data_IF_575106039840
#
_entry.id   IF_575106039840
#
_cell.length_a   1.000
_cell.length_b   1.000
_cell.length_c   1.000
_cell.angle_alpha   90.00
_cell.angle_beta   90.00
_cell.angle_gamma   90.00
#
_symmetry.space_group_name_H-M   'P 1'
#
loop_
_entity.id
_entity.type
_entity.pdbx_description
1 polymer ?
#
# COMPACT_ATOMS: atom_id res chain seq x y z
N UNK A 1 9.03 -22.59 -2.41
CA UNK A 1 8.05 -22.49 -1.82
C UNK A 1 6.84 -22.08 -2.99
N UNK A 2 6.03 -22.57 -3.59
CA UNK A 2 5.39 -22.52 -5.28
C UNK A 2 4.46 -21.24 -4.49
N UNK A 3 4.42 -20.35 -4.63
CA UNK A 3 2.82 -19.49 -4.79
C UNK A 3 1.78 -20.24 -6.04
N UNK A 4 0.38 -20.68 -4.92
CA UNK A 4 -0.81 -21.32 -5.38
C UNK A 4 -1.46 -19.93 -5.95
N UNK A 5 -1.13 -19.84 -7.03
CA UNK A 5 -2.41 -18.55 -7.40
C UNK A 5 -3.91 -19.50 -7.33
N UNK A 6 -4.77 -19.44 -6.23
CA UNK A 6 -6.16 -19.96 -6.68
C UNK A 6 -6.61 -18.59 -7.31
N UNK A 7 -7.01 -18.82 -8.83
CA UNK A 7 -7.35 -18.51 -9.84
C UNK A 7 -8.95 -19.49 -10.25
N UNK A 8 -9.63 -18.98 -9.56
CA UNK A 8 -10.96 -19.90 -9.62
C UNK A 8 -11.68 -18.60 -10.84
N UNK A 9 -11.97 -18.93 -12.03
CA UNK A 9 -12.17 -18.08 -13.21
C UNK A 9 -13.68 -17.66 -12.67
N UNK A 10 -13.96 -16.68 -12.31
CA UNK A 10 -15.52 -15.63 -12.22
C UNK A 10 -15.05 -14.92 -13.47
N UNK A 11 -15.78 -16.19 -14.93
CA UNK A 11 -16.64 -15.71 -15.81
C UNK A 11 -17.50 -14.94 -15.73
N UNK A 12 -17.40 -13.15 -16.00
CA UNK A 12 -18.60 -12.62 -15.38
C UNK A 12 -18.83 -12.49 -17.74
N UNK A 13 -19.81 -12.43 -17.88
CA UNK A 13 -19.96 -12.38 -19.30
C UNK A 13 -20.97 -11.37 -19.06
N UNK A 14 -19.98 -9.86 -19.27
CA UNK A 14 -20.26 -8.38 -19.51
C UNK A 14 -18.96 -7.76 -19.11
N UNK A 15 -18.20 -6.79 -20.04
CA UNK A 15 -16.78 -6.23 -20.03
C UNK A 15 -16.64 -5.16 -18.33
N UNK A 16 -16.29 -6.58 -17.63
CA UNK A 16 -15.59 -5.98 -16.17
C UNK A 16 -13.99 -6.02 -16.32
N UNK A 17 -13.17 -4.20 -15.92
CA UNK A 17 -11.88 -4.80 -15.97
C UNK A 17 -11.71 -5.70 -14.47
N UNK A 18 -10.74 -6.79 -14.16
CA UNK A 18 -10.43 -7.02 -13.64
C UNK A 18 -8.99 -6.24 -13.22
N UNK A 19 -8.69 -5.75 -12.12
CA UNK A 19 -7.62 -4.86 -11.83
C UNK A 19 -6.77 -5.83 -10.85
N UNK A 20 -6.40 -6.33 -11.08
CA UNK A 20 -5.37 -7.41 -9.64
C UNK A 20 -4.18 -6.61 -9.91
N UNK A 21 -4.09 -6.17 -8.74
CA UNK A 21 -2.87 -5.34 -8.36
C UNK A 21 -1.52 -6.15 -7.86
N UNK A 22 -1.29 -6.82 -8.47
CA UNK A 22 0.00 -8.08 -7.92
C UNK A 22 1.08 -7.12 -8.06
N UNK A 23 1.80 -7.04 -6.81
CA UNK A 23 3.58 -6.91 -6.40
C UNK A 23 3.88 -7.72 -5.93
N UNK A 24 4.54 -8.66 -7.43
CA UNK A 24 5.34 -9.68 -7.81
C UNK A 24 6.51 -9.17 -7.15
N UNK A 25 7.56 -9.88 -6.46
CA UNK A 25 8.52 -9.73 -6.39
C UNK A 25 9.59 -10.41 -7.95
N UNK A 26 9.99 -9.28 -8.37
CA UNK A 26 10.83 -9.64 -9.58
C UNK A 26 12.12 -10.51 -8.98
N UNK A 27 11.93 -11.67 -9.64
CA UNK A 27 12.99 -12.82 -9.28
C UNK A 27 14.15 -12.29 -9.98
N UNK A 28 15.04 -11.97 -9.68
CA UNK A 28 16.66 -12.14 -10.01
C UNK A 28 16.40 -13.07 -11.69
N UNK A 29 17.27 -12.52 -12.67
CA UNK A 29 16.72 -13.25 -13.83
C UNK A 29 18.07 -14.31 -13.99
N UNK A 30 17.55 -15.72 -14.12
CA UNK A 30 18.66 -16.21 -14.82
C UNK A 30 19.81 -15.88 -15.50
N UNK A 31 21.03 -16.25 -15.22
CA UNK A 31 22.10 -15.67 -15.86
C UNK A 31 22.24 -16.83 -17.56
N UNK A 32 22.34 -16.54 -18.83
CA UNK A 32 22.21 -16.41 -19.89
C UNK A 32 23.69 -16.26 -20.00
N UNK A 33 24.29 -17.56 -20.29
CA UNK A 33 25.87 -17.73 -20.74
C UNK A 33 25.90 -17.26 -22.37
N UNK A 34 26.12 -16.07 -22.36
CA UNK A 34 26.26 -15.73 -24.43
C UNK A 34 27.07 -14.77 -24.37
N UNK A 35 28.31 -15.51 -25.32
CA UNK A 35 29.36 -14.49 -26.14
C UNK A 35 28.58 -13.38 -26.63
N UNK A 36 28.84 -12.16 -26.56
CA UNK A 36 28.35 -11.19 -27.47
C UNK A 36 27.77 -9.99 -26.78
N UNK A 37 28.98 -8.84 -27.22
CA UNK A 37 29.16 -7.05 -25.77
C UNK A 37 27.41 -6.86 -26.47
N UNK A 38 26.47 -7.70 -26.42
CA UNK A 38 25.32 -6.79 -26.61
C UNK A 38 25.06 -5.80 -25.27
N UNK A 39 24.70 -4.54 -25.06
CA UNK A 39 24.42 -3.47 -24.33
C UNK A 39 22.95 -3.95 -24.36
N UNK A 40 22.18 -4.87 -23.53
CA UNK A 40 20.45 -4.94 -23.51
C UNK A 40 20.08 -3.96 -22.05
N UNK A 41 19.78 -2.98 -23.16
CA UNK A 41 19.22 -1.77 -22.39
C UNK A 41 17.68 -2.17 -22.94
N UNK A 42 17.64 -2.63 -21.10
CA UNK A 42 15.94 -3.17 -21.06
C UNK A 42 15.15 -1.40 -21.12
N UNK A 43 14.45 -0.98 -21.94
CA UNK A 43 13.64 0.28 -22.32
C UNK A 43 12.45 -0.58 -20.90
N UNK A 44 12.50 0.30 -19.68
CA UNK A 44 11.38 0.09 -18.83
C UNK A 44 10.49 0.81 -19.68
N UNK A 45 9.97 -0.06 -20.25
CA UNK A 45 8.42 0.91 -20.85
C UNK A 45 7.63 1.17 -19.87
N UNK A 46 6.89 2.20 -19.38
CA UNK A 46 5.87 2.66 -18.23
C UNK A 46 6.13 2.38 -16.99
N UNK A 47 7.32 2.75 -16.15
CA UNK A 47 7.69 2.75 -15.19
C UNK A 47 6.86 4.03 -14.61
N UNK A 48 5.96 3.42 -13.53
CA UNK A 48 5.24 4.79 -12.66
C UNK A 48 5.77 5.27 -11.40
N UNK A 49 6.19 6.38 -11.13
CA UNK A 49 6.44 6.69 -10.17
C UNK A 49 5.86 7.73 -9.07
N UNK A 50 5.62 7.34 -7.73
CA UNK A 50 5.28 8.51 -6.86
C UNK A 50 5.52 9.93 -6.81
N UNK A 51 5.65 10.42 -7.86
CA UNK A 51 6.42 11.71 -7.65
C UNK A 51 5.93 13.29 -6.64
N UNK A 52 4.38 12.29 -6.76
CA UNK A 52 3.38 13.88 -6.24
C UNK A 52 3.26 14.14 -4.30
N UNK A 53 4.37 13.19 -4.06
CA UNK A 53 4.41 13.53 -2.39
C UNK A 53 5.15 14.77 -2.24
N UNK A 54 4.32 15.56 -0.98
CA UNK A 54 4.89 16.66 -0.52
C UNK A 54 5.63 16.24 0.82
N UNK A 55 4.88 15.25 1.28
CA UNK A 55 4.91 15.06 2.92
C UNK A 55 5.77 14.50 3.17
N UNK A 56 5.98 13.18 2.44
CA UNK A 56 7.05 12.07 2.36
C UNK A 56 7.70 12.37 1.22
N UNK A 57 8.70 11.65 1.76
CA UNK A 57 10.67 11.25 1.30
C UNK A 57 11.32 10.41 1.47
N UNK A 58 12.12 9.22 0.66
CA UNK A 58 12.43 8.60 0.97
C UNK A 58 13.86 9.62 1.04
N UNK A 59 15.04 9.83 2.38
CA UNK A 59 15.80 10.12 2.14
C UNK A 59 17.69 9.62 2.21
N UNK A 60 16.75 8.82 2.36
CA UNK A 60 18.28 7.63 2.23
C UNK A 60 17.91 6.64 2.31
N UNK A 61 19.15 5.15 1.72
CA UNK A 61 18.89 3.37 2.31
C UNK A 61 20.13 3.05 2.46
N UNK A 62 20.10 2.69 3.07
CA UNK A 62 21.57 1.94 3.27
C UNK A 62 21.05 0.04 4.46
N UNK A 63 21.75 -0.57 4.17
CA UNK A 63 22.27 -1.80 5.42
C UNK A 63 20.91 -2.28 6.03
N UNK A 64 19.87 -2.36 4.85
CA UNK A 64 18.49 -3.09 5.60
C UNK A 64 17.54 -1.81 6.17
N UNK A 65 17.99 -0.63 6.44
CA UNK A 65 17.33 0.56 6.83
C UNK A 65 17.06 1.40 5.65
N UNK A 66 15.62 2.21 5.97
CA UNK A 66 15.89 3.39 4.95
C UNK A 66 15.42 4.65 5.99
N UNK A 67 15.91 5.83 5.44
CA UNK A 67 15.77 6.81 6.13
C UNK A 67 14.22 7.65 5.13
N UNK A 68 13.50 8.45 6.37
CA UNK A 68 12.35 8.74 5.50
C UNK A 68 11.82 10.22 6.34
N UNK A 69 11.82 11.16 5.48
CA UNK A 69 10.48 12.13 6.40
C UNK A 69 8.90 12.00 5.94
N UNK A 70 8.42 11.71 7.53
CA UNK A 70 7.06 12.01 7.18
C UNK A 70 6.28 13.43 7.98
N UNK A 71 5.79 14.05 7.13
CA UNK A 71 5.33 15.31 7.25
C UNK A 71 6.45 15.98 7.95
N UNK A 72 7.43 16.16 7.87
CA UNK A 72 9.05 16.67 8.40
C UNK A 72 9.14 15.75 9.86
N UNK A 73 9.02 14.88 10.42
CA UNK A 73 9.41 13.68 10.62
C UNK A 73 10.61 12.99 10.22
N UNK A 74 11.46 12.69 10.54
CA UNK A 74 12.60 12.13 10.93
C UNK A 74 12.29 11.02 11.19
N UNK A 75 11.97 9.48 10.50
CA UNK A 75 12.20 7.94 10.83
C UNK A 75 12.96 7.53 10.04
N UNK A 76 13.68 6.59 11.03
CA UNK A 76 14.71 5.10 10.39
C UNK A 76 14.04 4.06 10.44
N UNK A 77 13.59 3.30 9.70
CA UNK A 77 12.64 1.99 9.67
C UNK A 77 13.44 0.61 8.61
N UNK A 78 13.22 -0.27 9.62
CA UNK A 78 13.95 -0.98 8.62
C UNK A 78 13.11 -1.79 7.61
N UNK A 79 13.96 -2.41 6.15
CA UNK A 79 13.47 -2.47 5.05
C UNK A 79 14.01 -3.33 4.43
N UNK A 80 13.48 -4.96 4.11
CA UNK A 80 14.65 -6.15 4.06
C UNK A 80 14.52 -6.06 2.33
N UNK A 81 14.28 -5.34 1.50
CA UNK A 81 14.14 -5.58 0.32
C UNK A 81 15.51 -4.38 0.17
N UNK A 82 16.39 -3.65 1.31
CA UNK A 82 17.30 -2.67 0.81
C UNK A 82 18.38 -4.09 1.32
N UNK A 83 19.22 -4.21 -0.22
CA UNK A 83 20.00 -5.63 0.26
C UNK A 83 22.00 -4.37 0.35
N UNK A 84 21.57 -3.33 -0.18
CA UNK A 84 22.88 -2.84 -0.69
C UNK A 84 23.73 -2.15 0.43
N UNK A 85 24.63 -2.46 0.91
CA UNK A 85 25.39 -1.23 1.73
C UNK A 85 26.72 -0.16 1.46
N UNK A 86 25.42 1.12 0.98
CA UNK A 86 25.84 2.16 0.72
C UNK A 86 26.72 2.81 2.09
N UNK A 87 27.25 4.23 2.24
CA UNK A 87 27.80 5.07 3.18
C UNK A 87 26.53 5.35 3.32
N UNK A 88 26.05 5.70 4.70
CA UNK A 88 25.01 6.90 5.04
C UNK A 88 25.40 7.88 4.95
N UNK A 89 25.46 8.57 4.30
CA UNK A 89 26.02 10.41 3.77
C UNK A 89 25.32 11.00 4.68
N UNK A 90 23.79 11.67 4.87
CA UNK A 90 23.07 11.83 5.17
C UNK A 90 23.11 11.98 6.96
N UNK A 91 23.62 12.89 7.29
CA UNK A 91 23.90 13.40 9.19
C UNK A 91 22.52 13.36 9.55
N UNK A 92 21.13 13.05 8.69
CA UNK A 92 19.60 12.52 9.34
C UNK A 92 19.94 11.49 9.96
N UNK A 93 20.53 10.18 9.84
CA UNK A 93 20.59 8.75 10.04
C UNK A 93 20.75 9.21 11.69
N UNK A 94 21.91 10.07 12.05
CA UNK A 94 22.08 10.21 13.93
C UNK A 94 21.53 11.64 14.08
N UNK A 95 20.38 11.78 13.28
CA UNK A 95 19.47 13.22 14.02
C UNK A 95 18.00 12.83 13.69
N UNK A 96 17.73 11.31 13.20
CA UNK A 96 16.30 11.12 13.04
C UNK A 96 15.58 11.24 14.10
N UNK A 97 14.37 11.20 14.23
CA UNK A 97 13.48 11.82 15.31
C UNK A 97 12.69 10.36 16.20
N UNK A 98 12.76 9.07 14.98
CA UNK A 98 12.82 8.13 15.78
C UNK A 98 13.26 6.71 15.31
N UNK A 99 13.69 5.78 15.43
CA UNK A 99 14.30 4.49 14.99
C UNK A 99 13.42 3.43 15.53
N UNK A 100 12.79 2.45 14.74
CA UNK A 100 12.11 1.39 14.82
C UNK A 100 13.55 0.42 14.96
N UNK A 101 13.41 -0.51 16.20
CA UNK A 101 14.29 -1.60 16.32
C UNK A 101 13.49 -2.78 16.12
N UNK A 102 14.07 -3.72 15.47
CA UNK A 102 13.24 -4.97 15.38
C UNK A 102 13.51 -5.98 16.64
N UNK A 103 12.02 -6.25 16.94
CA UNK A 103 12.75 -7.92 17.60
C UNK A 103 12.87 -9.42 16.87
N UNK A 104 13.69 -9.80 17.24
CA UNK A 104 13.84 -11.12 17.03
C UNK A 104 12.88 -12.27 17.31
N UNK A 105 12.34 -11.68 18.24
CA UNK A 105 10.70 -12.50 18.43
C UNK A 105 9.53 -11.91 17.79
N UNK A 106 9.85 -11.25 16.92
CA UNK A 106 8.75 -10.72 16.08
C UNK A 106 8.51 -9.16 16.32
N UNK A 107 7.66 -8.13 15.85
CA UNK A 107 7.61 -6.73 16.42
C UNK A 107 8.64 -6.00 16.37
N UNK A 108 9.31 -4.87 17.44
CA UNK A 108 9.76 -4.17 17.83
C UNK A 108 9.73 -2.96 18.47
N UNK A 109 10.45 -1.97 18.57
CA UNK A 109 9.63 -0.84 19.64
C UNK A 109 10.53 0.46 18.76
N UNK A 110 10.26 1.53 19.02
CA UNK A 110 10.31 3.16 18.91
C UNK A 110 11.45 3.57 19.76
N UNK A 111 12.42 3.74 19.42
CA UNK A 111 13.61 4.67 20.03
C UNK A 111 12.81 6.21 19.92
N UNK A 112 12.62 6.64 20.77
CA UNK A 112 12.20 8.60 20.36
C UNK A 112 13.38 9.38 20.77
N UNK A 113 14.31 9.68 19.71
CA UNK A 113 15.12 10.98 20.18
C UNK A 113 14.69 12.05 19.92
N UNK A 114 13.29 12.44 19.55
CA UNK A 114 12.32 13.90 20.23
C UNK A 114 11.38 13.29 20.25
N UNK A 115 10.36 14.47 21.01
CA UNK A 115 9.22 14.07 21.31
C UNK A 115 8.54 14.62 19.90
N UNK A 116 7.36 13.00 19.46
CA UNK A 116 6.82 13.21 18.41
C UNK A 116 5.68 12.85 18.87
N UNK A 117 4.37 13.76 18.56
CA UNK A 117 2.42 13.70 18.50
C UNK A 117 2.50 12.08 18.42
N UNK A 118 1.67 11.74 19.14
CA UNK A 118 1.29 9.86 18.80
C UNK A 118 0.55 9.67 17.71
N UNK A 119 0.37 10.94 16.44
CA UNK A 119 -0.20 10.84 15.62
C UNK A 119 -0.01 12.12 14.34
N UNK A 120 -0.24 12.73 13.43
CA UNK A 120 -0.05 13.89 12.49
C UNK A 120 -0.49 13.18 10.94
N UNK A 121 -0.74 14.07 10.49
CA UNK A 121 -1.51 13.97 9.18
C UNK A 121 -0.18 14.46 8.22
N UNK A 122 -0.57 13.66 7.18
CA UNK A 122 0.46 13.40 5.91
C UNK A 122 -0.68 13.97 4.50
N UNK A 123 -0.52 14.64 3.48
CA UNK A 123 -1.24 14.72 2.00
C UNK A 123 -0.64 14.06 1.43
N UNK A 124 -1.40 13.28 0.16
CA UNK A 124 -0.90 12.92 -1.21
C UNK A 124 -2.26 13.78 -2.16
N UNK A 125 -2.07 14.30 -2.82
CA UNK A 125 -3.04 15.09 -3.40
C UNK A 125 -3.81 16.06 -2.88
N UNK A 126 -5.70 15.34 -3.36
CA UNK A 126 -6.39 15.90 -1.78
C UNK A 126 -6.63 14.69 -1.13
N UNK A 127 -5.82 13.64 -0.49
CA UNK A 127 -5.92 13.01 -0.01
C UNK A 127 -5.16 13.53 1.64
N UNK A 128 -5.75 13.00 2.57
CA UNK A 128 -4.99 13.07 3.98
C UNK A 128 -4.98 11.68 4.58
N UNK A 129 -3.71 11.45 5.98
CA UNK A 129 -3.44 9.74 6.13
C UNK A 129 -3.11 10.37 7.19
N UNK A 130 -3.74 9.70 8.31
CA UNK A 130 -2.68 9.95 9.63
C UNK A 130 -2.20 9.12 9.87
N UNK A 131 -1.01 8.85 10.17
CA UNK A 131 0.44 8.57 10.76
C UNK A 131 0.69 8.48 11.82
N UNK A 132 0.57 7.06 12.38
CA UNK A 132 0.74 6.66 13.86
C UNK A 132 2.17 5.86 14.09
N UNK A 133 3.05 6.27 14.52
CA UNK A 133 4.13 4.94 15.12
C UNK A 133 3.31 4.23 16.16
N UNK A 134 3.39 2.61 15.85
CA UNK A 134 2.57 1.86 16.35
C UNK A 134 3.53 0.62 16.48
N UNK A 135 3.26 -0.39 17.67
CA UNK A 135 4.44 -1.89 18.28
C UNK A 135 5.22 -2.27 16.98
N UNK A 136 4.71 -1.52 15.71
CA UNK A 136 5.17 -2.35 14.42
C UNK A 136 6.01 -1.52 13.56
N UNK A 137 6.70 -2.00 12.79
CA UNK A 137 7.11 -1.18 11.60
C UNK A 137 6.76 0.35 11.02
N UNK A 138 5.18 -0.18 10.53
CA UNK A 138 4.27 -0.08 10.11
C UNK A 138 3.81 1.40 10.41
N UNK A 139 3.78 2.47 9.87
CA UNK A 139 3.28 3.71 10.32
C UNK A 139 1.41 4.04 9.90
N UNK A 140 0.96 3.02 9.76
CA UNK A 140 -0.19 3.43 8.82
C UNK A 140 -0.51 3.61 7.03
N UNK A 141 0.66 3.64 6.57
CA UNK A 141 1.01 3.96 5.37
C UNK A 141 2.03 3.41 4.36
N UNK A 142 1.32 2.96 3.16
CA UNK A 142 2.65 2.41 2.19
C UNK A 142 2.60 3.61 1.11
N UNK A 143 3.13 4.37 1.25
CA UNK A 143 3.72 5.89 0.14
C UNK A 143 4.04 5.03 -1.15
N UNK A 144 4.14 3.87 -1.57
CA UNK A 144 4.82 2.97 -2.60
C UNK A 144 3.48 2.60 -3.38
N UNK A 145 2.35 2.40 -2.90
CA UNK A 145 1.06 2.26 -3.28
C UNK A 145 0.51 3.38 -4.14
N UNK A 146 1.15 4.81 -3.70
CA UNK A 146 0.49 5.98 -4.71
C UNK A 146 0.32 5.76 -6.14
N UNK A 147 1.42 4.97 -6.41
CA UNK A 147 1.43 5.08 -8.14
C UNK A 147 -0.12 4.31 -8.63
N UNK A 148 -0.40 3.19 -7.51
CA UNK A 148 -1.71 2.36 -7.48
C UNK A 148 -2.75 3.30 -7.61
N UNK A 149 -2.86 3.56 -6.30
CA UNK A 149 -4.28 4.87 -6.08
C UNK A 149 -3.80 5.79 -7.85
N UNK A 150 -3.32 6.34 -7.54
CA UNK A 150 -3.14 7.21 -9.12
C UNK A 150 -3.77 6.22 -10.54
N UNK A 151 -3.77 5.34 -10.86
CA UNK A 151 -3.79 4.51 -11.56
C UNK A 151 -5.44 3.95 -11.58
N UNK A 152 -5.52 3.82 -10.12
CA UNK A 152 -7.13 3.31 -9.71
C UNK A 152 -7.68 4.55 -9.97
N UNK A 153 -7.53 5.30 -9.74
CA UNK A 153 -8.77 7.17 -9.85
C UNK A 153 -8.62 7.62 -11.52
N UNK A 154 -7.47 7.16 -12.18
CA UNK A 154 -7.95 7.19 -13.74
C UNK A 154 -8.86 7.11 -13.94
N UNK A 155 -8.60 5.50 -14.05
CA UNK A 155 -9.27 4.40 -14.47
C UNK A 155 -11.03 4.94 -14.45
N UNK A 156 -11.06 5.17 -13.17
CA UNK A 156 -12.45 5.28 -11.99
C UNK A 156 -12.91 6.46 -13.09
N UNK A 157 -12.45 7.23 -13.03
CA UNK A 157 -12.46 8.92 -13.57
C UNK A 157 -13.00 8.59 -15.02
N UNK A 158 -11.99 7.89 -15.76
CA UNK A 158 -12.36 7.91 -17.53
C UNK A 158 -13.22 6.82 -18.04
N UNK A 159 -14.31 6.22 -16.38
CA UNK A 159 -15.26 4.82 -17.15
C UNK A 159 -16.44 5.50 -17.86
N UNK A 160 -16.47 6.61 -17.58
CA UNK A 160 -18.14 7.17 -17.71
C UNK A 160 -19.30 7.08 -17.35
N UNK A 161 -19.32 6.16 -16.29
CA UNK A 161 -20.22 5.63 -15.34
C UNK A 161 -19.90 5.32 -13.76
N UNK A 162 -21.20 5.19 -13.08
CA UNK A 162 -20.65 4.31 -11.87
C UNK A 162 -19.73 3.35 -11.99
N UNK A 163 -18.89 3.14 -10.92
CA UNK A 163 -18.10 2.05 -10.48
C UNK A 163 -17.94 1.21 -9.31
N UNK A 164 -18.20 0.33 -9.20
CA UNK A 164 -18.44 -0.15 -7.75
C UNK A 164 -16.58 -1.23 -7.89
N UNK A 165 -16.59 -0.67 -6.48
CA UNK A 165 -14.98 -1.64 -5.56
C UNK A 165 -14.80 -2.17 -4.84
N UNK A 166 -14.56 -3.39 -4.66
CA UNK A 166 -14.19 -4.17 -3.65
C UNK A 166 -12.63 -4.31 -3.67
N UNK A 167 -12.59 -3.55 -2.46
CA UNK A 167 -11.42 -3.54 -1.61
C UNK A 167 -11.16 -4.25 -0.49
N UNK A 168 -9.99 -5.74 -0.63
CA UNK A 168 -10.02 -6.34 0.12
C UNK A 168 -8.71 -6.62 1.02
N UNK A 169 -8.70 -6.89 2.26
CA UNK A 169 -7.36 -6.64 2.77
C UNK A 169 -6.95 -5.14 3.10
N UNK A 170 -8.14 -4.05 3.38
CA UNK A 170 -8.20 -2.94 2.99
C UNK A 170 -6.96 -1.82 3.74
N UNK A 171 -6.55 -2.56 4.66
CA UNK A 171 -5.70 -2.16 5.80
C UNK A 171 -6.37 -0.46 5.95
N UNK A 172 -5.71 0.39 6.14
CA UNK A 172 -6.11 1.73 6.53
C UNK A 172 -6.44 2.66 5.52
N UNK A 173 -7.06 2.19 4.47
CA UNK A 173 -7.75 2.45 3.35
C UNK A 173 -7.15 3.21 1.98
N UNK A 174 -5.83 3.55 1.55
CA UNK A 174 -5.47 4.15 1.11
C UNK A 174 -5.79 4.01 -0.53
N UNK A 175 -6.12 2.86 -1.07
CA UNK A 175 -6.56 2.62 -1.92
C UNK A 175 -8.61 2.48 -2.06
N UNK A 176 -8.60 2.41 -0.90
CA UNK A 176 -10.02 3.04 -0.87
C UNK A 176 -10.18 4.18 -1.17
N UNK A 177 -10.00 4.75 -0.80
CA UNK A 177 -10.18 6.54 -0.22
C UNK A 177 -9.82 7.19 -1.56
N UNK A 178 -8.69 6.78 -2.37
CA UNK A 178 -8.31 7.04 -3.75
C UNK A 178 -9.35 6.44 -4.82
N UNK A 179 -10.41 5.21 -4.64
CA UNK A 179 -11.74 5.56 -5.45
C UNK A 179 -12.46 5.98 -5.14
N UNK A 180 -12.68 6.17 -3.75
CA UNK A 180 -13.84 7.35 -3.14
C UNK A 180 -13.80 8.21 -4.37
N UNK A 181 -12.42 8.99 -3.46
CA UNK A 181 -12.21 10.42 -4.17
C UNK A 181 -12.54 10.67 -5.97
N UNK A 182 -12.18 9.61 -6.86
CA UNK A 182 -11.98 9.33 -7.82
C UNK A 182 -13.91 9.17 -8.47
N UNK A 183 -15.12 8.74 -7.60
CA UNK A 183 -16.08 8.47 -7.67
C UNK A 183 -16.79 7.23 -7.48
N UNK A 184 -16.15 6.17 -7.17
CA UNK A 184 -16.55 4.86 -7.21
C UNK A 184 -17.30 4.54 -5.46
N UNK A 185 -18.15 3.70 -5.75
CA UNK A 185 -19.02 3.41 -4.50
C UNK A 185 -17.97 2.07 -4.10
N UNK A 186 -17.07 2.11 -2.62
CA UNK A 186 -16.53 1.46 -2.26
C UNK A 186 -17.20 0.19 -0.84
N UNK A 187 -16.65 -1.27 -1.40
CA UNK A 187 -16.49 -1.78 -0.41
C UNK A 187 -15.46 -2.10 0.49
N UNK A 188 -14.81 -1.69 1.88
CA UNK A 188 -14.03 -1.78 1.92
C UNK A 188 -13.99 -3.05 3.21
N UNK A 189 -13.18 -3.64 3.24
CA UNK A 189 -13.12 -5.06 3.92
C UNK A 189 -11.71 -5.47 4.29
N UNK A 190 -11.45 -5.46 5.56
CA UNK A 190 -10.74 -5.72 6.31
C UNK A 190 -10.70 -6.56 7.79
N UNK A 191 -10.04 -7.75 8.18
CA UNK A 191 -10.21 -8.49 9.22
C UNK A 191 -10.10 -7.68 10.49
N UNK A 192 -9.34 -6.44 10.86
CA UNK A 192 -8.65 -5.97 11.77
C UNK A 192 -9.76 -4.20 12.13
N UNK A 193 -10.47 -4.69 12.94
CA UNK A 193 -11.59 -3.83 13.11
C UNK A 193 -10.72 -2.15 13.68
N UNK A 194 -9.32 -2.17 14.18
CA UNK A 194 -8.74 -1.00 14.19
C UNK A 194 -8.24 -0.42 12.96
N UNK A 195 -7.96 -1.20 11.96
CA UNK A 195 -7.58 -0.97 10.60
C UNK A 195 -8.72 -0.40 9.95
N UNK A 196 -10.30 -0.81 10.28
CA UNK A 196 -11.11 -0.42 9.72
C UNK A 196 -11.59 0.95 10.00
N UNK A 197 -11.53 0.77 11.18
CA UNK A 197 -11.63 2.48 12.48
C UNK A 197 -10.85 3.77 11.84
N UNK A 198 -9.38 3.19 11.33
CA UNK A 198 -8.26 3.84 11.20
C UNK A 198 -8.86 4.34 9.48
N UNK A 199 -9.22 3.32 9.11
CA UNK A 199 -9.69 3.87 7.54
C UNK A 199 -10.71 4.60 7.72
N UNK A 200 -11.80 4.55 8.62
CA UNK A 200 -13.08 5.63 8.42
C UNK A 200 -12.09 7.20 9.22
N UNK A 201 -11.04 6.77 10.06
CA UNK A 201 -10.59 8.10 10.41
C UNK A 201 -9.93 9.03 9.35
N UNK A 202 -8.96 7.89 8.04
CA UNK A 202 -8.70 8.86 7.56
C UNK A 202 -9.71 9.21 6.01
N UNK A 203 -10.58 8.67 6.02
CA UNK A 203 -11.67 9.02 5.46
C UNK A 203 -12.32 10.51 5.94
N UNK A 204 -12.48 10.28 7.29
CA UNK A 204 -13.06 12.07 7.83
C UNK A 204 -12.03 13.04 7.37
N UNK A 205 -10.49 12.81 8.04
CA UNK A 205 -9.69 13.68 6.98
C UNK A 205 -8.99 14.24 6.19
N UNK A 206 -9.58 13.24 5.52
CA UNK A 206 -9.67 13.83 4.01
C UNK A 206 -11.10 14.00 3.46
N UNK A 207 -11.92 14.73 4.24
CA UNK A 207 -13.23 14.97 3.75
C UNK A 207 -13.99 14.10 2.76
N UNK A 208 -14.14 12.69 2.77
CA UNK A 208 -14.80 11.61 2.35
C UNK A 208 -15.63 11.16 2.95
N UNK A 209 -16.24 11.37 4.47
CA UNK A 209 -17.01 10.76 5.53
C UNK A 209 -18.51 10.34 4.80
N UNK A 210 -18.90 11.19 3.37
CA UNK A 210 -20.16 11.11 2.92
C UNK A 210 -20.29 10.48 2.05
N UNK A 211 -19.05 9.79 0.88
CA UNK A 211 -18.93 9.01 0.37
C UNK A 211 -19.30 7.65 0.25
N UNK A 212 -19.78 6.94 -0.43
CA UNK A 212 -20.50 5.64 -0.67
C UNK A 212 -19.62 4.48 -0.46
N UNK A 213 -18.87 4.68 0.76
CA UNK A 213 -17.92 3.57 1.03
C UNK A 213 -18.75 2.84 2.23
N UNK A 214 -19.36 1.44 2.24
CA UNK A 214 -19.50 0.22 2.49
C UNK A 214 -18.15 -0.16 3.81
N UNK A 215 -17.97 0.25 4.86
CA UNK A 215 -16.80 -0.25 5.91
C UNK A 215 -17.04 -1.59 6.62
N UNK A 216 -16.49 -3.00 6.58
CA UNK A 216 -16.33 -4.28 6.65
C UNK A 216 -15.79 -4.59 7.47
N UNK A 217 -16.22 -4.93 8.92
CA UNK A 217 -14.76 -5.60 9.48
C UNK A 217 -15.12 -7.32 9.24
N UNK A 218 -14.23 -8.46 8.54
CA UNK A 218 -14.68 -9.26 8.08
C UNK A 218 -13.36 -10.26 7.51
N UNK A 219 -13.23 -11.39 7.71
CA UNK A 219 -12.77 -12.17 6.94
C UNK A 219 -12.91 -12.18 5.30
N UNK A 220 -12.09 -12.23 4.63
CA UNK A 220 -11.95 -11.68 3.40
C UNK A 220 -12.16 -12.29 2.41
N UNK A 221 -11.93 -13.85 2.70
CA UNK A 221 -12.47 -15.19 1.90
C UNK A 221 -14.13 -15.19 2.31
N UNK A 222 -14.49 -15.29 3.84
CA UNK A 222 -15.87 -15.70 4.10
C UNK A 222 -16.61 -14.44 3.33
N UNK A 223 -16.22 -12.82 3.55
CA UNK A 223 -16.65 -12.04 2.42
C UNK A 223 -17.64 -12.68 1.25
N UNK A 224 -16.07 -12.79 0.20
CA UNK A 224 -16.40 -12.99 -1.08
C UNK A 224 -17.33 -14.25 -1.38
N UNK A 225 -16.98 -15.25 -0.44
CA UNK A 225 -18.37 -16.15 -0.67
C UNK A 225 -19.73 -15.88 -0.30
N UNK A 226 -19.81 -15.09 0.77
CA UNK A 226 -21.40 -14.31 0.56
C UNK A 226 -21.44 -13.46 -0.31
N UNK A 227 -20.99 -13.03 -0.41
CA UNK A 227 -21.31 -11.79 -1.85
C UNK A 227 -21.43 -12.49 -3.14
N UNK A 228 -20.56 -13.91 -3.49
CA UNK A 228 -21.26 -14.44 -4.42
C UNK A 228 -22.37 -15.14 -4.29
N UNK A 229 -22.65 -15.93 -3.08
CA UNK A 229 -23.97 -16.56 -2.42
C UNK A 229 -25.23 -15.43 -3.12
N UNK A 230 -25.16 -14.27 -3.00
CA UNK A 230 -25.91 -13.01 -3.19
C UNK A 230 -26.02 -12.40 -4.36
N UNK A 231 -25.27 -13.12 -5.06
CA UNK A 231 -25.42 -12.35 -6.48
C UNK A 231 -24.64 -11.13 -6.84
N UNK A 232 -24.05 -10.67 -5.78
CA UNK A 232 -23.31 -9.23 -6.07
C UNK A 232 -22.12 -9.24 -6.96
N UNK A 233 -22.16 -8.26 -7.49
CA UNK A 233 -21.00 -8.16 -8.70
C UNK A 233 -20.13 -6.77 -8.55
N UNK A 234 -19.10 -6.41 -8.78
CA UNK A 234 -18.44 -5.65 -8.91
C UNK A 234 -17.09 -4.97 -9.80
N UNK A 235 -17.20 -4.35 -10.44
CA UNK A 235 -16.55 -3.64 -11.43
C UNK A 235 -14.76 -3.81 -11.49
N UNK A 236 -14.53 -3.50 -10.18
CA UNK A 236 -13.22 -4.08 -10.22
C UNK A 236 -12.92 -4.28 -8.62
N UNK A 237 -11.53 -5.41 -8.35
CA UNK A 237 -11.61 -5.57 -6.95
C UNK A 237 -9.94 -5.24 -6.63
N UNK A 238 -9.67 -4.93 -5.29
CA UNK A 238 -8.07 -4.11 -5.42
C UNK A 238 -8.38 -5.07 -4.25
N UNK A 239 -6.77 -5.85 -4.38
CA UNK A 239 -6.70 -6.48 -2.42
C UNK A 239 -4.97 -6.87 -3.20
N UNK A 240 -4.19 -6.76 -1.58
CA UNK A 240 -2.72 -7.12 -1.16
C UNK A 240 -3.13 -7.95 0.14
N UNK A 241 -2.90 -9.17 -0.55
CA UNK A 241 -2.89 -10.07 0.37
C UNK A 241 -2.03 -10.35 1.21
N UNK A 242 -1.54 -10.19 2.41
CA UNK A 242 -0.39 -11.13 3.27
C UNK A 242 0.18 -11.84 2.86
N UNK A 243 1.53 -12.15 2.62
CA UNK A 243 2.34 -13.38 2.14
C UNK A 243 1.94 -14.42 2.99
N UNK A 244 1.86 -14.60 4.13
CA UNK A 244 1.01 -15.65 5.49
C UNK A 244 -0.29 -15.14 5.85
N UNK A 245 -0.66 -16.39 5.09
CA UNK A 245 -2.08 -16.52 5.67
C UNK A 245 -1.87 -17.55 6.87
N UNK A 246 -2.23 -16.62 8.37
CA UNK A 246 -2.43 -17.84 9.71
C UNK A 246 -3.99 -18.45 9.07
N UNK A 247 -3.42 -19.34 8.78
CA UNK A 247 -4.33 -20.63 9.02
C UNK A 247 -5.18 -20.90 10.68
#
# INVERSE_FOLDING_TARGET
>A
AECISLFSTLQTKRAGILLTVHIGRQRAGRKIKGRGKSKFYIRIKNMRIAENWKDYKIIDTSSGDKLESWGGKVLVRPDPQIIWKSPKRSDLWTKADGIYHRSSKGGGEWEYRKRLPESWNIGYKNLKFIIRPTGFKHTGLFPEQAVNWDFMADKIRNAGREIKVLNLFAYTGGATLACAEAGASVSHVDASKGMVQWARENAAVSGLSDKPIRWLVDDCEKFVQREIRRGKTYDAIVMDPPSYGRG
#
